data_IF_126215375972
#
_entry.id   IF_126215375972
#
_cell.length_a   1.000
_cell.length_b   1.000
_cell.length_c   1.000
_cell.angle_alpha   90.00
_cell.angle_beta   90.00
_cell.angle_gamma   90.00
#
_symmetry.space_group_name_H-M   'P 1'
#
loop_
_entity.id
_entity.type
_entity.pdbx_description
1 polymer ?
#
# COMPACT_ATOMS: atom_id res chain seq x y z
N UNK A 1 37.92 -19.69 -19.21
CA UNK A 1 36.99 -21.53 -18.56
C UNK A 1 35.13 -21.09 -19.34
N UNK A 2 34.45 -21.84 -19.80
CA UNK A 2 33.54 -22.01 -20.20
C UNK A 2 32.97 -23.17 -19.23
N UNK A 3 32.00 -22.32 -17.89
CA UNK A 3 31.58 -23.20 -17.29
C UNK A 3 30.64 -23.88 -17.62
N UNK A 4 30.26 -25.50 -17.83
CA UNK A 4 29.61 -26.07 -17.89
C UNK A 4 28.49 -26.14 -16.51
N UNK A 5 27.34 -25.47 -16.49
CA UNK A 5 26.89 -25.63 -15.35
C UNK A 5 26.00 -26.61 -15.51
N UNK A 6 25.89 -27.77 -15.18
CA UNK A 6 25.20 -28.76 -14.90
C UNK A 6 24.28 -28.39 -14.32
N UNK A 7 22.72 -28.35 -14.70
CA UNK A 7 21.15 -28.17 -14.33
C UNK A 7 21.09 -28.74 -12.57
N UNK A 8 21.93 -29.73 -12.21
CA UNK A 8 21.54 -30.00 -10.47
C UNK A 8 22.46 -28.93 -9.54
N UNK A 9 23.38 -28.50 -10.40
CA UNK A 9 24.37 -27.10 -9.38
C UNK A 9 23.68 -26.29 -9.58
N UNK A 10 23.30 -25.70 -10.43
CA UNK A 10 22.27 -24.58 -10.70
C UNK A 10 21.21 -24.41 -9.80
N UNK A 11 20.38 -25.67 -9.76
CA UNK A 11 19.44 -25.90 -8.49
C UNK A 11 20.06 -25.68 -7.36
N UNK A 12 20.72 -26.48 -7.02
CA UNK A 12 22.05 -26.54 -5.54
C UNK A 12 22.18 -24.42 -5.22
N UNK A 13 22.36 -24.22 -5.83
CA UNK A 13 23.02 -22.89 -5.89
C UNK A 13 21.92 -21.56 -5.89
N UNK A 14 20.50 -22.17 -6.85
CA UNK A 14 19.48 -21.30 -6.57
C UNK A 14 19.16 -21.39 -5.13
N UNK A 15 18.78 -22.67 -4.35
CA UNK A 15 18.26 -22.96 -3.12
C UNK A 15 18.91 -22.01 -2.05
N UNK A 16 20.46 -22.56 -2.06
CA UNK A 16 21.42 -22.01 -1.39
C UNK A 16 21.22 -20.03 -1.50
N UNK A 17 20.94 -19.49 -2.44
CA UNK A 17 21.03 -18.24 -2.67
C UNK A 17 20.05 -17.62 -2.23
N UNK A 18 18.59 -18.42 -2.46
CA UNK A 18 17.06 -17.97 -1.78
C UNK A 18 17.36 -18.77 -0.23
N UNK A 19 17.78 -19.14 0.36
CA UNK A 19 18.16 -19.61 1.70
C UNK A 19 18.86 -18.48 2.26
N UNK A 20 20.07 -17.92 1.66
CA UNK A 20 20.56 -16.89 2.19
C UNK A 20 20.08 -15.36 2.15
N UNK A 21 19.03 -15.48 1.17
CA UNK A 21 18.17 -14.00 0.95
C UNK A 21 17.09 -14.33 2.14
N UNK A 22 16.42 -15.62 2.66
CA UNK A 22 15.34 -15.50 3.66
C UNK A 22 16.23 -15.38 4.52
N UNK A 23 17.20 -16.24 5.10
CA UNK A 23 17.52 -16.30 6.54
C UNK A 23 18.07 -14.59 7.56
N UNK A 24 18.50 -14.03 6.76
CA UNK A 24 18.42 -12.69 7.29
C UNK A 24 17.54 -12.16 7.93
N UNK A 25 15.79 -12.54 7.36
CA UNK A 25 14.25 -11.60 7.51
C UNK A 25 13.80 -12.66 8.74
N UNK A 26 13.99 -13.96 8.32
CA UNK A 26 13.47 -15.33 9.42
C UNK A 26 14.61 -15.32 10.75
N UNK A 27 15.36 -14.96 10.19
CA UNK A 27 16.37 -15.18 12.00
C UNK A 27 17.35 -14.30 12.42
N UNK A 28 16.42 -13.34 13.50
CA UNK A 28 17.40 -12.42 13.81
C UNK A 28 19.23 -12.22 14.61
N UNK A 29 19.33 -13.77 14.35
CA UNK A 29 21.00 -14.12 14.72
C UNK A 29 21.39 -14.28 13.58
N UNK A 30 21.78 -13.53 12.35
CA UNK A 30 22.28 -13.98 11.06
C UNK A 30 23.90 -15.06 11.51
N UNK A 31 24.61 -14.57 12.40
CA UNK A 31 25.60 -15.07 12.70
C UNK A 31 25.30 -16.61 13.99
N UNK A 32 24.79 -17.24 13.83
CA UNK A 32 23.98 -18.05 14.57
C UNK A 32 23.72 -19.14 13.16
N UNK A 33 23.25 -18.27 12.43
CA UNK A 33 22.67 -18.96 10.96
C UNK A 33 23.96 -19.34 10.03
N UNK A 34 25.15 -18.63 10.10
CA UNK A 34 25.89 -18.53 9.34
C UNK A 34 26.99 -20.12 10.00
N UNK A 35 27.30 -19.77 11.47
CA UNK A 35 28.04 -20.70 11.88
C UNK A 35 26.84 -21.98 12.17
N UNK A 36 25.42 -22.24 11.78
CA UNK A 36 24.64 -23.53 12.05
C UNK A 36 24.92 -24.13 10.43
N UNK A 37 24.77 -23.52 9.38
CA UNK A 37 25.13 -24.01 7.93
C UNK A 37 26.76 -24.35 8.16
N UNK A 38 27.60 -24.00 8.47
CA UNK A 38 29.09 -24.62 8.56
C UNK A 38 29.22 -25.67 9.39
N UNK A 39 28.72 -26.00 10.60
CA UNK A 39 29.31 -27.04 11.44
C UNK A 39 28.09 -27.82 11.14
N UNK A 40 26.47 -28.12 11.12
CA UNK A 40 25.79 -28.81 10.96
C UNK A 40 25.00 -29.39 9.55
N UNK A 41 25.64 -28.75 8.40
CA UNK A 41 25.39 -28.83 7.05
C UNK A 41 23.57 -28.39 6.84
N UNK A 42 23.48 -28.47 6.15
CA UNK A 42 22.28 -27.82 5.17
C UNK A 42 21.17 -28.19 5.62
N UNK A 43 21.04 -29.78 6.01
CA UNK A 43 19.58 -30.26 6.86
C UNK A 43 19.18 -29.99 7.79
N UNK A 44 20.03 -29.35 8.86
CA UNK A 44 19.93 -28.77 10.13
C UNK A 44 19.24 -27.62 10.15
N UNK A 45 19.73 -26.58 9.28
CA UNK A 45 19.47 -25.33 8.68
C UNK A 45 18.28 -25.42 8.12
N UNK A 46 17.57 -26.24 6.96
CA UNK A 46 16.38 -26.39 6.90
C UNK A 46 14.87 -26.93 8.08
N UNK A 47 15.98 -27.45 8.65
CA UNK A 47 14.88 -27.88 10.10
C UNK A 47 14.95 -27.04 11.27
N UNK A 48 16.07 -26.48 11.46
CA UNK A 48 15.71 -24.94 12.01
C UNK A 48 15.07 -23.87 11.33
N UNK A 49 14.95 -23.34 9.91
CA UNK A 49 14.15 -22.81 9.32
C UNK A 49 12.72 -23.06 9.21
N UNK A 50 12.19 -24.52 9.32
CA UNK A 50 10.81 -25.38 9.79
C UNK A 50 10.12 -24.89 10.77
N UNK A 51 10.91 -24.94 11.41
CA UNK A 51 10.55 -24.39 13.41
C UNK A 51 10.53 -23.45 13.81
N UNK A 52 11.40 -22.26 13.08
CA UNK A 52 11.53 -20.83 13.09
C UNK A 52 9.99 -20.28 12.57
N UNK A 53 9.94 -20.62 11.11
CA UNK A 53 9.16 -20.66 10.34
C UNK A 53 7.45 -20.48 11.30
N UNK A 54 7.09 -21.74 12.10
CA UNK A 54 6.54 -21.40 12.82
C UNK A 54 5.85 -20.43 13.36
N UNK A 55 6.79 -19.99 14.07
CA UNK A 55 6.94 -18.65 15.31
C UNK A 55 6.67 -17.44 14.15
N UNK A 56 7.37 -17.41 13.13
CA UNK A 56 6.63 -15.82 12.26
C UNK A 56 5.77 -16.26 11.72
N UNK A 57 4.97 -17.42 11.40
CA UNK A 57 3.66 -17.58 10.95
C UNK A 57 2.90 -16.80 11.98
N UNK A 58 3.10 -17.52 13.66
CA UNK A 58 2.20 -16.99 14.52
C UNK A 58 1.88 -15.34 14.71
N UNK A 59 3.02 -14.72 14.73
CA UNK A 59 3.25 -13.57 14.86
C UNK A 59 2.48 -12.73 13.63
N UNK A 60 2.49 -13.07 12.91
CA UNK A 60 2.31 -12.35 11.10
C UNK A 60 0.64 -12.22 11.44
N UNK A 61 0.18 -14.07 11.85
CA UNK A 61 -1.08 -13.92 12.11
C UNK A 61 -1.98 -13.11 13.21
N UNK A 62 -1.06 -12.43 14.22
CA UNK A 62 -1.53 -11.81 15.74
C UNK A 62 -1.18 -10.47 14.81
N UNK A 63 -0.28 -9.98 14.01
CA UNK A 63 -0.30 -8.57 13.33
C UNK A 63 -1.61 -8.32 12.50
N UNK A 64 -1.98 -9.34 11.78
CA UNK A 64 -2.74 -9.59 10.65
C UNK A 64 -4.42 -9.25 11.39
N UNK A 65 -4.73 -9.74 12.57
CA UNK A 65 -5.89 -9.81 12.82
C UNK A 65 -5.63 -8.19 14.11
N UNK A 66 -4.61 -7.64 14.33
CA UNK A 66 -5.13 -6.51 15.11
C UNK A 66 -4.65 -5.49 14.15
N UNK A 67 -4.26 -5.48 12.67
CA UNK A 67 -4.56 -4.82 11.79
C UNK A 67 -6.02 -4.85 11.39
N UNK A 68 -6.76 -5.70 11.47
CA UNK A 68 -8.12 -5.88 10.75
C UNK A 68 -8.74 -5.18 12.19
N UNK A 69 -8.82 -5.75 13.04
CA UNK A 69 -9.37 -4.54 14.56
C UNK A 69 -9.04 -3.14 14.28
N UNK A 70 -7.79 -2.50 14.24
CA UNK A 70 -7.73 -1.37 13.53
C UNK A 70 -8.32 -0.29 12.96
N UNK A 71 -8.72 -1.31 11.72
CA UNK A 71 -9.25 -0.76 10.76
C UNK A 71 -10.46 -0.99 10.58
N UNK A 72 -11.35 -1.29 11.29
CA UNK A 72 -12.73 -1.64 11.32
C UNK A 72 -12.91 -0.49 12.47
N UNK A 73 -12.09 -0.61 13.81
CA UNK A 73 -12.43 0.64 14.24
C UNK A 73 -12.39 2.22 13.96
N UNK A 74 -11.11 1.97 13.51
CA UNK A 74 -11.10 3.76 12.29
C UNK A 74 -12.29 4.04 11.84
N UNK A 75 -13.27 2.82 10.60
CA UNK A 75 -14.30 2.65 9.85
C UNK A 75 -15.31 3.16 11.23
N UNK A 76 -15.73 2.55 11.93
CA UNK A 76 -16.76 2.57 12.91
C UNK A 76 -16.32 4.56 13.44
N UNK A 77 -15.63 4.97 13.95
CA UNK A 77 -15.18 5.77 13.76
C UNK A 77 -15.51 7.24 13.49
N UNK A 78 -14.94 6.61 11.93
CA UNK A 78 -14.60 7.75 10.78
C UNK A 78 -16.81 7.88 10.51
N UNK A 79 -17.64 6.86 10.70
CA UNK A 79 -18.87 6.50 10.41
C UNK A 79 -19.52 7.13 11.39
N UNK A 80 -18.97 7.30 12.39
CA UNK A 80 -19.33 7.74 13.79
C UNK A 80 -19.55 10.11 13.90
N UNK A 81 -18.62 10.25 12.87
CA UNK A 81 -18.26 11.30 12.57
C UNK A 81 -19.32 11.96 12.15
N UNK A 82 -19.80 13.12 12.26
CA UNK A 82 -21.04 14.27 12.42
C UNK A 82 -21.19 14.41 10.83
N UNK A 83 -19.85 14.34 10.53
CA UNK A 83 -20.02 14.84 8.28
C UNK A 83 -20.22 13.76 7.45
N UNK A 84 -19.86 12.39 8.61
CA UNK A 84 -20.42 11.92 7.39
C UNK A 84 -22.28 10.55 7.54
N UNK A 85 -22.61 11.19 8.53
CA UNK A 85 -24.13 11.30 8.61
C UNK A 85 -24.55 11.24 7.29
N UNK A 86 -25.68 10.51 6.91
CA UNK A 86 -26.44 10.94 5.90
C UNK A 86 -27.34 12.08 5.36
N UNK A 87 -28.06 12.15 6.49
CA UNK A 87 -28.74 13.71 6.71
C UNK A 87 -27.98 14.95 5.81
N UNK A 88 -26.81 15.07 7.10
CA UNK A 88 -25.84 15.78 6.78
C UNK A 88 -24.78 15.99 5.00
N UNK A 89 -24.41 14.68 5.14
CA UNK A 89 -23.59 14.66 3.73
C UNK A 89 -24.74 15.02 2.38
N UNK A 90 -26.02 14.39 2.98
CA UNK A 90 -26.76 14.85 1.76
C UNK A 90 -26.68 16.14 1.28
N UNK A 91 -27.17 17.20 1.98
CA UNK A 91 -27.82 18.21 2.13
C UNK A 91 -26.53 19.01 1.96
N UNK A 92 -25.33 19.07 2.31
CA UNK A 92 -23.96 19.47 2.08
C UNK A 92 -23.61 19.34 0.45
N UNK A 93 -23.82 17.95 0.24
CA UNK A 93 -23.41 18.01 -1.30
C UNK A 93 -24.29 18.16 -2.61
N UNK A 94 -26.15 18.06 -2.08
CA UNK A 94 -27.06 19.10 -2.96
C UNK A 94 -26.66 20.34 -3.07
N UNK A 95 -26.82 21.35 -1.68
CA UNK A 95 -26.28 22.78 -1.55
C UNK A 95 -24.96 23.18 -2.29
N UNK A 96 -23.88 22.30 -2.26
CA UNK A 96 -23.10 22.36 -2.93
C UNK A 96 -22.75 22.15 -4.59
N UNK A 97 -23.61 21.42 -5.27
CA UNK A 97 -23.84 20.57 -6.64
C UNK A 97 -24.64 21.99 -6.91
N UNK A 98 -25.74 22.77 -6.06
CA UNK A 98 -26.57 23.92 -6.88
C UNK A 98 -25.72 25.35 -6.56
N UNK A 99 -24.64 25.37 -5.97
CA UNK A 99 -23.83 26.69 -6.11
C UNK A 99 -22.95 26.79 -6.39
N UNK A 100 -22.71 25.66 -7.60
CA UNK A 100 -21.51 25.48 -8.25
C UNK A 100 -22.20 25.13 -9.59
N UNK A 101 -23.38 24.54 -9.79
CA UNK A 101 -24.32 25.11 -10.56
C UNK A 101 -24.92 26.37 -10.99
N UNK A 102 -25.04 27.38 -10.25
CA UNK A 102 -25.00 28.67 -10.49
C UNK A 102 -24.19 29.31 -10.61
N UNK A 103 -22.62 29.18 -9.81
CA UNK A 103 -21.70 29.58 -10.34
C UNK A 103 -21.17 29.47 -11.50
N UNK A 104 -21.56 28.31 -11.97
CA UNK A 104 -20.92 27.68 -13.48
C UNK A 104 -21.89 28.71 -14.35
N UNK A 105 -23.37 28.66 -14.43
CA UNK A 105 -24.03 29.34 -15.01
C UNK A 105 -23.68 30.84 -15.22
N UNK A 106 -23.08 31.90 -13.95
CA UNK A 106 -23.23 33.00 -13.51
C UNK A 106 -21.22 33.40 -14.79
N UNK A 107 -20.92 32.42 -14.45
CA UNK A 107 -19.50 32.67 -15.17
C UNK A 107 -19.44 32.60 -16.49
N UNK A 108 -20.35 31.74 -16.81
CA UNK A 108 -20.57 31.19 -18.14
C UNK A 108 -21.60 32.67 -19.13
N UNK A 109 -22.43 33.07 -18.24
CA UNK A 109 -22.74 34.29 -18.78
C UNK A 109 -22.03 35.55 -18.90
N UNK A 110 -20.99 36.03 -17.63
CA UNK A 110 -19.94 36.92 -17.91
C UNK A 110 -18.61 36.27 -19.05
N UNK A 111 -18.72 35.39 -19.25
CA UNK A 111 -17.47 34.90 -20.25
C UNK A 111 -18.11 35.38 -22.00
N UNK A 112 -19.62 35.35 -22.14
CA UNK A 112 -19.93 35.15 -23.32
C UNK A 112 -20.45 36.58 -22.98
N UNK A 113 -21.05 37.75 -22.35
CA UNK A 113 -21.40 38.74 -22.69
C UNK A 113 -20.82 40.11 -22.49
N UNK A 114 -19.42 39.48 -21.29
CA UNK A 114 -18.04 40.53 -21.45
C UNK A 114 -17.69 41.26 -22.61
N UNK A 115 -17.22 40.13 -23.27
CA UNK A 115 -16.40 40.83 -24.24
C UNK A 115 -17.29 40.84 -25.27
N UNK A 116 -18.76 40.16 -25.26
CA UNK A 116 -19.72 41.47 -26.23
C UNK A 116 -19.96 42.79 -26.26
N UNK A 117 -19.86 43.23 -24.60
CA UNK A 117 -20.02 44.58 -24.48
C UNK A 117 -19.18 45.34 -24.13
N UNK A 118 -17.97 44.82 -23.98
CA UNK A 118 -16.54 45.40 -24.32
C UNK A 118 -16.18 45.87 -25.96
N UNK A 119 -16.53 45.34 -26.45
CA UNK A 119 -16.53 45.42 -28.14
C UNK A 119 -17.46 46.28 -28.28
N UNK A 120 -19.07 46.29 -27.84
CA UNK A 120 -19.78 47.37 -28.44
C UNK A 120 -19.94 48.40 -27.36
N UNK A 121 -18.91 48.62 -26.77
CA UNK A 121 -18.55 49.64 -25.85
C UNK A 121 -17.59 50.60 -26.67
N UNK A 122 -16.76 50.72 -27.54
CA UNK A 122 -15.61 51.43 -28.24
C UNK A 122 -14.65 51.27 -27.32
N UNK A 123 -14.30 49.90 -26.52
CA UNK A 123 -13.12 49.63 -26.11
C UNK A 123 -11.67 49.37 -26.42
N UNK A 124 -12.00 48.98 -28.38
CA UNK A 124 -10.97 49.59 -29.36
C UNK A 124 -10.55 50.81 -29.77
N UNK A 125 -9.91 51.57 -29.10
CA UNK A 125 -8.91 52.49 -29.40
C UNK A 125 -7.56 52.32 -28.61
#
# INVERSE_FOLDING_TARGET
MKFKFEKPVLIKLLIIGALLIIAPYAVPFSIEFVLMADLMGLEALVLFLIYQSRHAITALVEKLVEWRTHTVTVIILLASAYIFQPKVFLSHVAGSSIILLFACSFALAFALWVPAIYLSSGGFV
#
